data_IF_265345118313
#
_entry.id   IF_265345118313
#
_cell.length_a   1.000
_cell.length_b   1.000
_cell.length_c   1.000
_cell.angle_alpha   90.00
_cell.angle_beta   90.00
_cell.angle_gamma   90.00
#
_symmetry.space_group_name_H-M   'P 1'
#
loop_
_entity.id
_entity.type
_entity.pdbx_description
1 polymer ?
#
# COMPACT_ATOMS: atom_id res chain seq x y z
N UNK A 1 -2.57 62.41 -27.65
CA UNK A 1 -2.03 62.83 -28.82
C UNK A 1 -2.36 61.77 -30.21
N UNK A 2 -3.05 61.88 -31.10
CA UNK A 2 -3.51 61.75 -32.22
C UNK A 2 -4.04 60.64 -32.45
N UNK A 3 -4.81 60.14 -32.42
CA UNK A 3 -6.39 60.18 -33.01
C UNK A 3 -6.49 60.22 -34.67
N UNK A 4 -8.13 59.74 -35.12
CA UNK A 4 -7.63 59.63 -36.75
C UNK A 4 -7.81 58.23 -37.38
N UNK A 5 -8.83 57.96 -38.52
CA UNK A 5 -10.03 58.01 -39.02
C UNK A 5 -10.54 56.95 -39.64
N UNK A 6 -12.05 57.19 -39.57
CA UNK A 6 -12.93 56.43 -39.91
C UNK A 6 -12.38 56.21 -41.80
N UNK A 7 -13.03 55.00 -42.24
CA UNK A 7 -13.94 55.19 -43.52
C UNK A 7 -14.66 54.08 -43.93
N UNK A 8 -15.32 54.58 -44.14
CA UNK A 8 -17.42 53.60 -44.44
C UNK A 8 -16.87 53.33 -46.28
N UNK A 9 -17.08 51.86 -46.52
CA UNK A 9 -17.46 51.84 -47.56
C UNK A 9 -18.57 50.56 -47.84
N UNK A 10 -20.06 51.38 -47.83
CA UNK A 10 -21.28 50.48 -48.15
C UNK A 10 -20.98 50.06 -49.88
N UNK A 11 -20.68 48.95 -49.74
CA UNK A 11 -21.02 48.18 -51.34
C UNK A 11 -22.11 47.20 -51.12
N UNK A 12 -22.94 47.72 -51.63
CA UNK A 12 -24.88 46.65 -51.65
C UNK A 12 -24.33 45.71 -53.35
N UNK A 13 -24.56 44.77 -52.84
CA UNK A 13 -24.63 43.77 -53.99
C UNK A 13 -25.84 42.62 -54.25
N UNK A 14 -26.55 42.14 -54.83
CA UNK A 14 -27.49 41.69 -54.89
C UNK A 14 -27.94 40.54 -54.59
N UNK A 15 -28.92 40.23 -54.39
CA UNK A 15 -29.86 38.62 -54.22
C UNK A 15 -29.26 37.78 -55.48
N UNK A 16 -28.82 36.31 -54.76
CA UNK A 16 -28.89 35.35 -55.74
C UNK A 16 -29.28 33.77 -54.32
N UNK A 17 -30.81 33.66 -54.45
CA UNK A 17 -30.96 32.10 -53.58
C UNK A 17 -30.25 31.57 -54.19
N UNK A 18 -30.13 30.60 -53.03
CA UNK A 18 -29.28 28.78 -53.68
C UNK A 18 -29.77 28.65 -52.12
N UNK A 19 -31.06 27.91 -51.83
CA UNK A 19 -31.34 27.33 -50.70
C UNK A 19 -30.47 25.28 -50.57
N UNK A 20 -29.21 26.04 -50.44
CA UNK A 20 -28.84 25.12 -50.19
C UNK A 20 -29.10 24.07 -48.56
N UNK A 21 -29.89 23.24 -48.64
CA UNK A 21 -30.52 22.37 -47.25
C UNK A 21 -28.77 21.70 -47.44
N UNK A 22 -28.15 22.30 -46.28
CA UNK A 22 -26.68 21.79 -45.29
C UNK A 22 -27.63 20.85 -44.49
N UNK A 23 -27.41 19.43 -45.22
CA UNK A 23 -27.67 18.80 -44.22
C UNK A 23 -26.75 18.36 -43.02
N UNK A 24 -26.68 19.26 -42.24
CA UNK A 24 -25.85 19.18 -40.57
C UNK A 24 -25.88 17.71 -40.49
N UNK A 25 -24.69 17.24 -40.56
CA UNK A 25 -24.64 15.23 -40.03
C UNK A 25 -24.38 16.04 -38.54
N UNK A 26 -25.13 15.63 -37.77
CA UNK A 26 -24.50 15.17 -36.08
C UNK A 26 -23.30 15.07 -36.11
N UNK A 27 -22.40 16.01 -35.03
CA UNK A 27 -21.09 16.11 -34.64
C UNK A 27 -21.16 14.61 -34.35
N UNK A 28 -19.77 13.79 -34.81
CA UNK A 28 -19.28 12.72 -34.54
C UNK A 28 -19.71 12.21 -33.16
N UNK A 29 -20.81 11.48 -31.94
CA UNK A 29 -20.85 10.87 -30.87
C UNK A 29 -19.53 10.07 -30.74
N UNK A 30 -18.86 10.70 -29.34
CA UNK A 30 -17.80 9.72 -29.09
C UNK A 30 -18.63 8.21 -28.57
N UNK A 31 -18.00 6.90 -29.11
CA UNK A 31 -18.63 5.93 -28.75
C UNK A 31 -18.32 5.51 -27.05
N UNK A 32 -19.34 5.16 -26.53
CA UNK A 32 -19.33 5.15 -24.87
C UNK A 32 -18.55 3.73 -24.16
N UNK A 33 -17.81 3.90 -23.40
CA UNK A 33 -16.69 3.10 -22.70
C UNK A 33 -17.81 1.52 -22.15
N UNK A 34 -17.57 0.96 -21.88
CA UNK A 34 -18.40 -0.70 -21.38
C UNK A 34 -18.08 -0.43 -19.80
N UNK A 35 -19.61 -0.37 -19.11
CA UNK A 35 -19.86 -0.75 -18.14
C UNK A 35 -19.11 -1.81 -17.20
N UNK A 36 -17.92 -1.23 -15.99
CA UNK A 36 -17.29 -1.91 -15.26
C UNK A 36 -17.60 -3.29 -14.69
N UNK A 37 -17.41 -4.48 -15.05
CA UNK A 37 -18.04 -5.61 -14.79
C UNK A 37 -17.51 -5.76 -13.20
N UNK A 38 -18.11 -6.34 -12.19
CA UNK A 38 -18.05 -6.45 -10.86
C UNK A 38 -18.28 -7.78 -10.17
N UNK A 39 -17.02 -8.55 -9.96
CA UNK A 39 -16.98 -9.82 -9.59
C UNK A 39 -16.38 -10.46 -8.39
N UNK A 40 -16.86 -11.46 -7.67
CA UNK A 40 -15.82 -11.65 -6.45
C UNK A 40 -15.64 -13.12 -6.62
N UNK A 41 -14.64 -13.68 -5.43
CA UNK A 41 -14.38 -14.68 -5.17
C UNK A 41 -14.26 -14.93 -3.72
N UNK A 42 -14.78 -16.13 -3.08
CA UNK A 42 -14.78 -16.72 -1.77
C UNK A 42 -13.39 -16.38 -0.75
N UNK A 43 -13.44 -15.40 -0.01
CA UNK A 43 -12.23 -15.50 0.80
C UNK A 43 -12.42 -16.36 2.29
N UNK A 44 -11.94 -16.02 3.47
CA UNK A 44 -12.30 -16.96 4.57
C UNK A 44 -13.08 -16.61 5.37
N UNK A 45 -13.85 -16.91 6.38
CA UNK A 45 -14.82 -16.62 7.50
C UNK A 45 -15.59 -15.85 6.48
N UNK A 46 -16.20 -16.38 4.88
CA UNK A 46 -17.17 -15.77 4.39
C UNK A 46 -17.10 -14.44 3.66
N UNK A 47 -15.86 -13.62 3.64
CA UNK A 47 -15.54 -12.88 3.25
C UNK A 47 -15.67 -12.95 1.49
N UNK A 48 -14.84 -12.11 0.55
CA UNK A 48 -15.19 -11.99 -0.55
C UNK A 48 -13.83 -10.94 -0.80
N UNK A 49 -13.43 -11.23 -1.99
CA UNK A 49 -11.83 -10.37 -2.98
C UNK A 49 -13.12 -10.05 -3.93
N UNK A 50 -13.05 -8.81 -4.09
CA UNK A 50 -13.93 -8.23 -5.09
C UNK A 50 -12.80 -7.54 -6.48
N UNK A 51 -13.26 -8.46 -7.65
CA UNK A 51 -12.53 -7.72 -8.79
C UNK A 51 -13.12 -6.76 -9.75
N UNK A 52 -12.34 -5.63 -10.16
CA UNK A 52 -13.69 -5.03 -11.75
C UNK A 52 -12.18 -5.14 -12.60
N UNK A 53 -13.20 -5.29 -14.03
CA UNK A 53 -13.09 -5.25 -15.24
C UNK A 53 -13.09 -4.78 -16.16
N UNK A 54 -12.91 -4.20 -17.11
CA UNK A 54 -13.48 -3.66 -18.48
C UNK A 54 -13.60 -4.00 -19.76
N UNK A 55 -13.91 -3.62 -20.93
CA UNK A 55 -13.64 -4.59 -22.03
C UNK A 55 -13.03 -3.23 -23.13
N UNK A 56 -13.29 -1.79 -22.63
CA UNK A 56 -12.85 -0.87 -23.70
C UNK A 56 -10.96 -1.19 -23.12
N UNK A 57 -10.37 -1.14 -24.39
CA UNK A 57 -8.74 -1.26 -24.70
C UNK A 57 -8.44 0.32 -23.94
N UNK A 58 -7.69 -0.24 -22.92
CA UNK A 58 -7.02 1.30 -22.74
C UNK A 58 -8.13 2.09 -21.52
N UNK A 59 -9.12 1.50 -20.81
CA UNK A 59 -10.31 2.37 -20.10
C UNK A 59 -9.60 1.98 -18.39
N UNK A 60 -9.74 3.85 -18.08
CA UNK A 60 -9.17 3.51 -16.40
C UNK A 60 -10.70 3.29 -15.60
N UNK A 61 -10.75 1.88 -14.53
CA UNK A 61 -11.79 1.88 -14.00
C UNK A 61 -11.61 3.12 -12.33
N UNK A 62 -12.52 4.05 -12.23
CA UNK A 62 -12.96 4.57 -10.95
C UNK A 62 -13.74 4.31 -10.13
N UNK A 63 -13.68 3.97 -9.01
CA UNK A 63 -15.02 3.93 -7.83
C UNK A 63 -14.98 4.48 -6.45
N UNK A 64 -15.83 4.19 -6.28
CA UNK A 64 -16.14 4.30 -4.30
C UNK A 64 -16.83 2.99 -3.68
N UNK A 65 -16.41 3.35 -2.49
CA UNK A 65 -17.24 2.40 -1.46
C UNK A 65 -18.30 2.70 -0.50
N UNK A 66 -18.14 4.21 -0.69
CA UNK A 66 -19.31 4.55 0.06
C UNK A 66 -20.94 4.38 -0.33
N UNK A 67 -20.92 4.00 -1.72
CA UNK A 67 -22.26 4.11 -2.21
C UNK A 67 -22.35 5.50 -3.00
N UNK A 68 -21.63 6.42 -2.92
CA UNK A 68 -21.75 7.84 -3.59
C UNK A 68 -21.05 7.23 -4.90
N UNK A 69 -21.89 8.71 -5.72
CA UNK A 69 -21.60 8.39 -7.11
C UNK A 69 -19.90 8.51 -7.76
N UNK A 70 -19.49 7.63 -8.36
CA UNK A 70 -17.90 7.57 -8.46
C UNK A 70 -17.74 9.15 -9.82
N UNK A 71 -16.72 9.36 -10.10
CA UNK A 71 -16.25 10.37 -11.14
C UNK A 71 -15.18 9.94 -11.84
N UNK A 72 -14.51 10.83 -12.78
CA UNK A 72 -12.85 10.79 -12.68
C UNK A 72 -11.67 11.32 -12.22
N UNK A 73 -12.27 11.65 -10.78
CA UNK A 73 -11.67 11.88 -9.70
C UNK A 73 -11.48 10.90 -8.47
N UNK A 74 -12.39 10.11 -8.87
CA UNK A 74 -12.48 9.31 -7.41
C UNK A 74 -11.59 8.13 -8.03
N UNK A 75 -11.14 7.56 -6.81
CA UNK A 75 -10.42 6.28 -6.67
C UNK A 75 -10.58 5.09 -8.29
N UNK A 76 -8.49 5.27 -8.16
CA UNK A 76 -8.86 4.25 -9.23
C UNK A 76 -8.41 2.88 -8.87
N UNK A 77 -9.31 2.17 -9.48
CA UNK A 77 -8.99 0.32 -9.40
C UNK A 77 -7.95 -0.23 -9.39
N UNK A 78 -6.88 -0.36 -8.67
CA UNK A 78 -5.46 -0.97 -9.22
C UNK A 78 -5.40 -2.61 -8.91
N UNK A 79 -5.94 -2.76 -7.85
CA UNK A 79 -5.80 -4.04 -7.10
C UNK A 79 -7.24 -5.00 -6.82
N UNK A 80 -7.29 -6.28 -6.94
CA UNK A 80 -8.61 -6.83 -6.42
C UNK A 80 -8.51 -6.41 -4.44
N UNK A 81 -9.06 -6.16 -4.29
CA UNK A 81 -9.68 -5.58 -2.28
C UNK A 81 -10.61 -6.68 -1.62
N UNK A 82 -10.41 -6.99 -0.22
CA UNK A 82 -10.61 -7.83 0.74
C UNK A 82 -12.11 -7.28 0.86
N UNK A 83 -13.24 -7.17 0.98
CA UNK A 83 -14.16 -7.38 1.80
C UNK A 83 -15.12 -7.98 2.36
N UNK A 84 -14.93 -7.69 4.13
CA UNK A 84 -15.47 -8.51 5.29
C UNK A 84 -16.44 -7.52 5.96
N UNK A 85 -16.93 -6.27 5.61
CA UNK A 85 -18.07 -5.73 6.15
C UNK A 85 -19.21 -5.16 5.05
N UNK A 86 -20.12 -4.58 5.67
CA UNK A 86 -20.86 -4.07 4.47
C UNK A 86 -20.75 -2.72 3.87
N UNK A 87 -20.63 -2.92 2.31
CA UNK A 87 -20.20 -1.37 1.67
C UNK A 87 -20.87 -1.70 -0.26
N UNK A 88 -21.16 -0.58 -0.26
CA UNK A 88 -22.07 -0.63 -1.91
C UNK A 88 -20.29 0.04 -2.55
N UNK A 89 -19.79 -1.06 -3.67
CA UNK A 89 -19.36 -0.40 -4.79
C UNK A 89 -19.61 -0.12 -5.68
N UNK A 90 -20.00 0.92 -5.89
CA UNK A 90 -19.99 2.01 -7.69
C UNK A 90 -18.54 2.47 -8.08
N UNK A 91 -18.91 1.55 -9.59
CA UNK A 91 -17.81 1.83 -10.59
C UNK A 91 -18.26 2.67 -11.67
N UNK A 92 -17.37 3.07 -12.36
CA UNK A 92 -17.47 3.75 -13.90
C UNK A 92 -16.27 3.17 -14.36
N UNK A 93 -16.32 3.30 -15.79
CA UNK A 93 -14.94 3.56 -16.59
C UNK A 93 -15.14 4.66 -17.57
N UNK A 94 -13.29 5.07 -17.73
CA UNK A 94 -13.67 6.64 -18.39
C UNK A 94 -12.06 5.58 -19.50
N UNK A 95 -12.21 6.33 -20.93
CA UNK A 95 -10.74 6.13 -21.77
C UNK A 95 -11.16 7.65 -22.83
N UNK A 96 -9.61 7.69 -22.93
CA UNK A 96 -9.51 8.67 -24.26
C UNK A 96 -10.15 8.64 -25.40
N UNK A 97 -11.24 9.78 -25.69
CA UNK A 97 -11.88 9.66 -26.83
C UNK A 97 -13.16 9.46 -26.79
N UNK A 98 -13.19 8.62 -25.16
CA UNK A 98 -14.85 8.28 -24.93
C UNK A 98 -15.76 8.84 -24.37
N UNK A 99 -17.01 9.02 -24.32
CA UNK A 99 -18.12 9.08 -22.92
C UNK A 99 -18.09 8.00 -22.05
N UNK A 100 -17.89 8.57 -20.71
CA UNK A 100 -17.75 7.71 -19.70
C UNK A 100 -18.79 6.96 -19.71
N UNK A 101 -18.57 5.31 -18.94
CA UNK A 101 -19.50 4.15 -19.29
C UNK A 101 -20.65 4.72 -18.10
N UNK A 102 -21.50 3.80 -18.19
CA UNK A 102 -22.66 3.73 -16.84
C UNK A 102 -21.80 3.51 -15.38
N UNK A 103 -23.00 3.82 -14.89
CA UNK A 103 -22.64 3.27 -13.10
C UNK A 103 -22.49 1.54 -12.48
N UNK A 104 -21.61 1.00 -12.88
CA UNK A 104 -22.09 -0.56 -12.43
C UNK A 104 -22.07 -0.13 -10.71
N UNK A 105 -22.58 -1.28 -9.94
CA UNK A 105 -23.63 -1.14 -8.55
C UNK A 105 -23.50 -3.05 -7.70
N UNK A 106 -22.87 -2.67 -6.76
CA UNK A 106 -23.00 -4.18 -6.11
C UNK A 106 -22.56 -4.05 -4.77
N UNK A 107 -23.70 -4.04 -4.29
CA UNK A 107 -23.61 -3.85 -2.69
C UNK A 107 -23.39 -5.29 -1.99
N UNK A 108 -22.73 -5.41 -0.65
CA UNK A 108 -22.06 -6.41 -0.47
C UNK A 108 -22.67 -6.25 1.70
N UNK A 109 -22.95 -7.46 2.05
CA UNK A 109 -23.85 -7.22 3.57
C UNK A 109 -23.49 -8.68 3.91
N UNK A 110 -22.15 -8.96 4.07
CA UNK A 110 -21.85 -10.09 4.74
C UNK A 110 -22.45 -10.08 6.01
N UNK A 111 -22.07 -11.32 7.05
CA UNK A 111 -22.88 -11.70 8.02
C UNK A 111 -21.48 -11.83 8.42
N UNK A 112 -20.67 -11.67 9.23
CA UNK A 112 -19.49 -12.17 9.55
C UNK A 112 -19.35 -11.66 11.14
N UNK A 113 -18.79 -12.56 12.06
CA UNK A 113 -18.84 -12.23 13.55
C UNK A 113 -17.86 -11.52 13.87
N UNK A 114 -17.38 -10.40 14.81
CA UNK A 114 -16.18 -10.09 15.37
C UNK A 114 -15.27 -11.02 15.72
N UNK A 115 -14.03 -10.31 15.46
CA UNK A 115 -12.93 -11.76 15.68
C UNK A 115 -12.72 -12.45 14.37
N UNK A 116 -13.15 -12.70 13.42
CA UNK A 116 -13.14 -13.68 12.50
C UNK A 116 -12.08 -13.49 11.41
N UNK A 117 -11.60 -14.37 11.49
CA UNK A 117 -10.25 -14.31 10.51
C UNK A 117 -10.64 -14.34 8.69
N UNK A 118 -10.24 -13.53 8.18
CA UNK A 118 -11.10 -13.39 6.71
C UNK A 118 -10.45 -13.35 5.83
N UNK A 119 -8.78 -13.18 6.27
CA UNK A 119 -7.27 -13.63 5.30
C UNK A 119 -6.43 -14.02 6.08
N UNK A 120 -5.74 -14.73 5.38
CA UNK A 120 -4.37 -15.34 5.72
C UNK A 120 -3.18 -15.87 4.67
N UNK A 121 -1.94 -15.19 5.22
CA UNK A 121 -0.46 -16.09 4.27
C UNK A 121 0.02 -16.34 5.46
N UNK A 122 0.23 -18.40 5.60
CA UNK A 122 0.50 -18.84 6.63
C UNK A 122 2.16 -19.27 6.67
N UNK A 123 2.66 -18.92 5.21
CA UNK A 123 4.03 -19.10 4.68
C UNK A 123 4.36 -20.82 5.34
N UNK A 124 3.03 -21.42 5.01
CA UNK A 124 3.44 -22.96 5.61
C UNK A 124 4.43 -23.73 4.29
N UNK A 125 5.77 -24.67 4.55
CA UNK A 125 6.26 -24.93 3.81
C UNK A 125 6.56 -26.32 4.73
N UNK A 126 6.06 -27.81 4.27
CA UNK A 126 5.79 -29.22 4.17
C UNK A 126 7.08 -30.12 4.06
N UNK A 127 7.54 -29.02 2.48
CA UNK A 127 8.35 -29.46 1.86
C UNK A 127 9.85 -29.50 2.32
N UNK A 128 10.90 -30.57 1.78
CA UNK A 128 12.21 -30.64 2.28
C UNK A 128 13.44 -29.02 1.52
N UNK A 129 12.93 -28.74 1.24
CA UNK A 129 13.62 -27.37 0.24
C UNK A 129 12.62 -26.03 0.76
N UNK A 130 13.62 -24.70 0.60
CA UNK A 130 13.12 -23.59 1.01
C UNK A 130 12.00 -22.99 -0.61
N UNK A 131 11.35 -22.53 -0.69
CA UNK A 131 10.06 -21.91 -1.11
C UNK A 131 10.14 -20.50 -1.12
N UNK A 132 9.63 -20.00 -2.45
CA UNK A 132 9.39 -18.60 -2.72
C UNK A 132 8.03 -18.03 -1.90
N UNK A 133 7.63 -17.22 -1.64
CA UNK A 133 6.28 -16.86 -1.06
C UNK A 133 5.63 -16.69 -2.32
N UNK A 134 4.31 -16.81 -1.96
CA UNK A 134 3.27 -16.65 -3.69
C UNK A 134 3.30 -16.08 -4.17
N UNK A 135 3.47 -16.07 -5.30
CA UNK A 135 3.81 -15.25 -6.79
C UNK A 135 2.03 -14.37 -6.65
N UNK A 136 0.71 -14.87 -6.63
CA UNK A 136 -0.96 -14.69 -6.10
C UNK A 136 -0.51 -13.86 -4.87
N UNK A 137 0.24 -13.51 -4.58
CA UNK A 137 -0.16 -12.73 -3.25
C UNK A 137 1.07 -11.49 -2.94
N UNK A 138 2.10 -12.02 -3.39
CA UNK A 138 3.13 -11.08 -3.12
C UNK A 138 4.24 -11.38 -4.51
N UNK A 139 4.96 -9.80 -4.92
CA UNK A 139 6.00 -9.48 -5.77
C UNK A 139 6.50 -8.66 -5.03
N UNK A 140 7.67 -7.59 -5.62
CA UNK A 140 8.96 -7.50 -4.82
C UNK A 140 9.14 -5.77 -5.32
N UNK A 141 9.96 -4.96 -4.66
CA UNK A 141 10.29 -3.75 -4.75
C UNK A 141 12.14 -4.54 -5.70
N UNK A 142 12.52 -3.87 -6.07
CA UNK A 142 13.70 -4.61 -6.42
C UNK A 142 14.96 -3.65 -6.82
N UNK A 143 16.11 -3.53 -6.63
CA UNK A 143 17.13 -2.66 -7.21
C UNK A 143 17.98 -2.27 -5.93
N UNK A 144 18.60 -1.19 -5.91
CA UNK A 144 19.49 -0.29 -5.47
C UNK A 144 18.53 1.03 -5.21
N UNK A 145 18.55 1.96 -4.07
CA UNK A 145 17.54 3.43 -4.28
C UNK A 145 16.21 3.09 -4.60
N UNK A 146 15.52 1.73 -4.66
CA UNK A 146 14.51 1.67 -5.09
C UNK A 146 13.39 2.40 -4.15
N UNK A 147 13.57 2.77 -2.98
CA UNK A 147 12.70 3.32 -1.94
C UNK A 147 12.77 4.49 -1.13
N UNK A 148 13.82 5.27 -0.86
CA UNK A 148 13.99 6.43 -0.48
C UNK A 148 14.88 6.29 1.20
N UNK A 149 14.91 6.89 1.31
CA UNK A 149 15.89 7.10 3.26
C UNK A 149 17.28 6.78 3.10
N UNK A 150 17.74 7.14 1.30
CA UNK A 150 18.77 7.01 1.43
C UNK A 150 19.75 5.14 2.35
N UNK A 151 18.98 4.14 2.21
CA UNK A 151 19.01 2.92 2.03
C UNK A 151 19.92 1.96 1.25
N UNK A 152 20.79 1.24 1.86
CA UNK A 152 22.18 1.20 1.32
C UNK A 152 22.15 -0.76 0.45
N UNK A 153 21.30 -1.21 0.85
CA UNK A 153 21.14 -2.49 -0.03
C UNK A 153 20.18 -2.52 -1.21
N UNK A 154 20.78 -3.61 -2.39
CA UNK A 154 19.94 -3.76 -3.07
C UNK A 154 18.88 -4.86 -2.94
N UNK A 155 17.39 -4.18 -3.33
CA UNK A 155 16.35 -5.32 -2.70
C UNK A 155 15.94 -6.64 -3.53
N UNK A 156 15.87 -7.59 -3.91
CA UNK A 156 16.14 -8.84 -4.45
C UNK A 156 14.84 -9.84 -4.20
N UNK A 157 14.39 -9.91 -5.56
CA UNK A 157 13.01 -10.99 -5.54
C UNK A 157 14.02 -12.37 -5.70
N UNK A 158 12.86 -13.46 -4.71
CA UNK A 158 12.81 -14.50 -5.29
C UNK A 158 13.65 -14.86 -6.66
N UNK A 159 14.62 -16.09 -6.45
CA UNK A 159 15.21 -16.57 -7.49
C UNK A 159 16.17 -15.52 -8.00
N UNK A 160 16.30 -14.35 -7.91
CA UNK A 160 16.85 -13.05 -8.66
C UNK A 160 18.84 -13.56 -8.65
N UNK A 161 19.00 -13.67 -10.03
CA UNK A 161 20.32 -13.62 -10.45
C UNK A 161 21.09 -12.05 -10.69
N UNK A 162 20.50 -11.42 -10.80
CA UNK A 162 21.18 -10.04 -11.10
C UNK A 162 21.76 -9.36 -10.09
N UNK A 163 23.05 -9.17 -10.49
CA UNK A 163 24.01 -8.78 -9.04
C UNK A 163 23.63 -7.18 -8.85
N UNK A 164 23.69 -7.39 -7.40
CA UNK A 164 24.39 -8.67 -6.44
C UNK A 164 23.40 -10.02 -5.70
N UNK A 165 22.56 -9.94 -6.14
CA UNK A 165 21.45 -10.99 -5.96
C UNK A 165 22.10 -12.55 -6.40
N UNK A 166 21.83 -12.99 -5.31
CA UNK A 166 22.04 -14.75 -5.28
C UNK A 166 20.85 -15.45 -5.16
N UNK A 167 20.57 -16.24 -6.28
CA UNK A 167 19.99 -17.58 -6.52
C UNK A 167 19.80 -18.64 -5.12
N UNK A 168 20.64 -18.68 -4.96
CA UNK A 168 21.07 -19.99 -4.30
C UNK A 168 21.22 -19.35 -2.20
N UNK A 169 21.10 -18.17 -2.62
CA UNK A 169 21.20 -16.95 -1.08
C UNK A 169 20.02 -15.96 -1.32
N UNK A 170 18.74 -16.81 -1.65
CA UNK A 170 17.90 -16.08 -1.37
C UNK A 170 17.58 -14.75 -0.29
N UNK A 171 16.94 -13.25 -0.28
CA UNK A 171 16.73 -12.74 0.49
C UNK A 171 15.53 -12.99 1.09
N UNK A 172 14.38 -13.09 0.43
CA UNK A 172 13.52 -13.40 0.92
C UNK A 172 12.83 -15.39 0.62
N UNK A 173 12.39 -16.05 1.17
CA UNK A 173 12.43 -17.46 1.18
C UNK A 173 11.35 -18.09 2.20
N UNK A 174 10.32 -19.14 1.78
CA UNK A 174 9.88 -19.89 3.38
C UNK A 174 10.87 -20.68 3.73
N UNK A 175 10.99 -21.20 4.75
CA UNK A 175 12.07 -22.07 5.28
C UNK A 175 11.36 -23.26 5.51
N UNK A 176 12.05 -24.77 5.57
CA UNK A 176 11.78 -25.50 6.14
C UNK A 176 10.86 -25.78 7.28
N UNK A 177 11.48 -24.70 8.38
CA UNK A 177 10.80 -24.24 9.66
C UNK A 177 9.24 -23.83 9.81
N UNK A 178 9.01 -23.63 8.28
CA UNK A 178 7.57 -22.89 8.10
C UNK A 178 7.60 -21.60 8.30
N UNK A 179 8.53 -20.76 8.27
CA UNK A 179 8.30 -19.11 8.61
C UNK A 179 8.72 -18.58 7.09
N UNK A 180 8.29 -17.53 6.28
CA UNK A 180 9.38 -16.47 6.19
C UNK A 180 10.32 -15.98 6.60
N UNK A 181 10.76 -15.62 5.97
CA UNK A 181 12.40 -15.15 5.90
C UNK A 181 12.88 -14.20 5.09
N UNK A 182 13.02 -12.52 5.75
CA UNK A 182 13.69 -11.58 4.86
C UNK A 182 14.87 -11.36 5.72
N UNK A 183 16.14 -11.45 4.23
CA UNK A 183 17.54 -11.76 4.74
C UNK A 183 18.23 -10.47 4.76
N UNK A 184 18.91 -9.70 5.19
CA UNK A 184 19.99 -9.25 4.93
C UNK A 184 21.22 -9.56 4.79
N UNK A 185 21.88 -10.06 3.54
CA UNK A 185 22.89 -9.99 3.53
C UNK A 185 23.95 -8.69 3.20
N UNK A 186 25.42 -9.39 3.78
CA UNK A 186 26.92 -8.88 3.18
C UNK A 186 27.56 -9.62 2.19
N UNK A 187 27.25 -9.45 0.93
CA UNK A 187 28.36 -10.48 -0.03
C UNK A 187 30.17 -10.31 -0.26
N UNK A 188 29.96 -8.83 -0.10
CA UNK A 188 30.95 -8.09 0.32
C UNK A 188 31.14 -6.84 0.93
N UNK A 189 32.30 -6.39 1.02
CA UNK A 189 32.35 -5.26 1.66
C UNK A 189 31.91 -4.04 0.87
N UNK A 190 30.96 -3.40 2.04
CA UNK A 190 30.17 -2.19 1.59
C UNK A 190 29.35 -2.28 0.49
N UNK A 191 28.90 -3.86 -0.04
CA UNK A 191 27.33 -4.59 -0.84
C UNK A 191 26.81 -5.51 0.11
N UNK A 192 25.16 -4.56 0.51
CA UNK A 192 24.54 -5.03 0.72
C UNK A 192 23.28 -5.70 0.26
N UNK A 193 22.29 -6.68 0.53
CA UNK A 193 21.34 -7.17 -0.41
C UNK A 193 20.10 -7.53 1.10
N UNK A 194 19.42 -7.37 0.51
CA UNK A 194 17.79 -7.36 1.33
C UNK A 194 16.56 -7.75 0.38
N UNK A 195 15.17 -8.11 1.00
CA UNK A 195 14.03 -8.15 0.13
C UNK A 195 12.76 -7.41 0.93
N UNK A 196 12.07 -6.62 -0.05
CA UNK A 196 10.83 -6.27 0.14
C UNK A 196 9.51 -6.55 -0.59
N UNK A 197 8.80 -7.54 0.19
CA UNK A 197 8.09 -8.14 -0.57
C UNK A 197 6.80 -6.78 -0.38
N UNK A 198 6.22 -7.10 -1.75
CA UNK A 198 4.99 -6.23 -1.10
C UNK A 198 3.21 -6.85 -1.99
N UNK A 199 2.06 -6.53 -1.51
CA UNK A 199 1.04 -7.38 -1.98
C UNK A 199 0.50 -6.45 -2.96
N UNK A 200 0.95 -5.39 -3.47
CA UNK A 200 1.03 -4.14 -4.62
C UNK A 200 0.30 -4.81 -6.02
N UNK A 201 -0.97 -4.52 -6.28
CA UNK A 201 -1.21 -5.18 -7.31
C UNK A 201 -2.21 -6.33 -7.48
N UNK A 202 -2.05 -7.29 -6.41
CA UNK A 202 -2.16 -8.84 -6.35
C UNK A 202 -3.40 -8.73 -4.71
N UNK A 203 -3.15 -8.17 -4.10
CA UNK A 203 -3.86 -8.04 -3.10
C UNK A 203 -3.83 -6.78 -2.23
N UNK A 204 -4.87 -6.02 -1.76
CA UNK A 204 -5.22 -5.23 -0.48
C UNK A 204 -6.50 -5.57 0.63
N UNK A 205 -6.70 -4.87 1.34
CA UNK A 205 -7.51 -4.47 2.13
C UNK A 205 -8.13 -2.96 2.59
N UNK A 206 -9.21 -2.67 2.95
CA UNK A 206 -10.05 -1.66 4.29
C UNK A 206 -10.97 -1.75 5.05
N UNK A 207 -10.26 -1.68 6.27
CA UNK A 207 -10.61 -1.65 7.86
C UNK A 207 -10.64 -3.48 7.93
N UNK A 208 -10.81 -3.43 9.50
CA UNK A 208 -10.59 -5.19 9.86
C UNK A 208 -8.82 -5.10 10.72
N UNK A 209 -8.53 -5.99 11.58
CA UNK A 209 -7.74 -6.32 12.20
C UNK A 209 -6.51 -6.68 11.71
N UNK A 210 -5.45 -6.33 11.30
CA UNK A 210 -4.41 -6.54 10.61
C UNK A 210 -3.04 -7.16 11.56
N UNK A 211 -2.70 -8.33 11.56
CA UNK A 211 -1.31 -8.54 12.24
C UNK A 211 -0.38 -9.64 11.62
N UNK A 212 0.96 -9.68 12.29
CA UNK A 212 1.71 -10.55 12.17
C UNK A 212 2.50 -10.62 13.30
N UNK A 213 2.85 -12.08 13.07
CA UNK A 213 3.92 -13.11 14.11
C UNK A 213 4.80 -13.14 13.53
N UNK A 214 6.07 -12.23 13.97
CA UNK A 214 7.48 -12.27 14.18
C UNK A 214 8.35 -11.80 14.69
N UNK A 215 10.06 -12.20 14.18
CA UNK A 215 10.70 -12.61 14.82
C UNK A 215 11.49 -11.58 14.73
N UNK A 216 12.59 -10.28 15.12
CA UNK A 216 12.98 -9.13 14.64
C UNK A 216 14.94 -9.16 14.61
N UNK A 217 15.75 -9.43 13.71
CA UNK A 217 17.29 -8.93 13.97
C UNK A 217 17.34 -7.66 14.64
N UNK A 218 18.29 -7.54 15.87
CA UNK A 218 18.62 -6.72 16.66
C UNK A 218 20.01 -6.69 15.84
N UNK A 219 20.16 -5.99 15.50
CA UNK A 219 21.79 -4.96 15.09
C UNK A 219 22.08 -3.59 14.38
N UNK A 220 23.05 -2.86 14.76
CA UNK A 220 23.04 -1.75 13.92
C UNK A 220 22.87 -1.04 12.69
N UNK A 221 21.98 -0.93 12.30
CA UNK A 221 21.74 -0.56 10.61
C UNK A 221 20.60 -1.84 10.39
N UNK A 222 20.22 -2.29 10.63
CA UNK A 222 19.13 -3.47 10.41
C UNK A 222 17.73 -2.27 10.56
N UNK A 223 16.68 -2.48 9.54
CA UNK A 223 15.32 -1.85 10.00
C UNK A 223 14.19 -2.21 9.03
N UNK A 224 13.89 -3.43 10.12
CA UNK A 224 12.84 -4.41 9.69
C UNK A 224 11.53 -3.65 9.70
N UNK A 225 11.02 -3.72 8.83
CA UNK A 225 8.59 -3.38 8.67
C UNK A 225 8.13 -4.37 8.46
N UNK A 226 6.70 -3.51 8.96
CA UNK A 226 5.59 -4.64 8.83
C UNK A 226 4.49 -3.11 8.26
N UNK A 227 4.34 -2.99 7.19
CA UNK A 227 3.66 -1.59 6.73
C UNK A 227 2.38 -1.77 5.81
N UNK A 228 1.97 -0.92 5.37
CA UNK A 228 0.73 -0.24 4.52
C UNK A 228 1.14 0.39 3.83
N UNK A 229 0.58 0.41 2.40
CA UNK A 229 0.43 1.76 1.74
C UNK A 229 -0.65 2.20 0.87
N UNK A 230 -1.04 2.87 0.52
CA UNK A 230 -2.61 3.15 0.05
C UNK A 230 -2.28 2.83 -1.90
N UNK A 231 -3.04 1.72 -2.25
CA UNK A 231 -3.48 1.28 -3.43
C UNK A 231 -3.01 2.61 -4.38
N UNK A 232 -3.69 4.11 -4.41
CA UNK A 232 -3.34 4.67 -5.37
C UNK A 232 -2.37 5.77 -5.12
N UNK A 233 -1.51 5.11 -4.60
CA UNK A 233 0.45 5.78 -4.46
C UNK A 233 0.65 6.14 -6.34
N UNK A 234 0.37 5.25 -7.23
CA UNK A 234 0.62 5.46 -8.52
C UNK A 234 -0.13 6.68 -8.73
N UNK A 235 -1.24 7.02 -8.18
CA UNK A 235 -2.05 8.74 -8.81
C UNK A 235 -1.91 9.71 -8.38
N UNK A 236 -2.18 9.61 -6.80
CA UNK A 236 -1.80 10.79 -5.81
C UNK A 236 -0.72 10.33 -5.23
N UNK A 237 0.71 9.92 -5.30
CA UNK A 237 1.72 9.80 -4.63
C UNK A 237 1.54 9.65 -3.24
N UNK A 238 3.16 9.48 -2.27
CA UNK A 238 3.26 9.41 -1.10
C UNK A 238 3.66 11.26 -0.48
N UNK A 239 2.94 12.08 0.59
CA UNK A 239 2.95 10.36 1.44
C UNK A 239 0.79 10.57 1.49
N UNK A 240 0.15 11.32 0.63
CA UNK A 240 -1.00 11.54 0.42
C UNK A 240 -1.79 10.53 0.19
N UNK A 241 -0.87 8.96 -0.34
CA UNK A 241 -1.97 7.89 -0.21
C UNK A 241 -1.91 7.29 0.85
N UNK A 242 -1.29 7.54 2.20
CA UNK A 242 -1.55 7.36 2.99
C UNK A 242 -0.86 5.32 3.54
N UNK A 243 -0.02 5.97 4.62
CA UNK A 243 0.94 4.52 4.95
C UNK A 243 0.79 4.63 5.95
N UNK A 244 0.82 2.74 6.67
CA UNK A 244 0.19 2.45 8.43
C UNK A 244 1.65 1.75 8.68
N UNK A 245 2.35 2.15 9.55
CA UNK A 245 3.41 1.03 10.23
C UNK A 245 3.11 0.91 11.27
N UNK A 246 2.84 -0.66 10.80
CA UNK A 246 2.36 -1.68 12.13
C UNK A 246 3.19 -1.60 13.01
N UNK A 247 4.43 -2.26 12.71
CA UNK A 247 5.85 -1.98 13.12
C UNK A 247 7.21 -1.79 12.46
N UNK A 248 7.61 -0.80 13.34
CA UNK A 248 9.38 -0.81 12.61
C UNK A 248 10.06 -1.00 13.74
N UNK A 249 11.31 -1.37 13.46
CA UNK A 249 12.67 -1.41 14.93
C UNK A 249 13.48 -0.89 13.79
N UNK A 250 14.28 -0.22 15.04
CA UNK A 250 16.05 -0.12 14.74
C UNK A 250 16.24 0.06 16.13
N UNK A 251 17.89 -0.91 16.06
CA UNK A 251 19.02 -1.02 16.80
C UNK A 251 20.03 -0.59 17.17
N UNK A 252 19.95 0.37 17.77
CA UNK A 252 21.39 1.59 18.56
C UNK A 252 20.84 2.48 18.92
N UNK A 253 21.54 3.68 19.11
CA UNK A 253 21.38 5.29 20.05
C UNK A 253 20.09 5.83 19.45
N UNK A 254 19.78 5.43 18.68
CA UNK A 254 19.23 6.54 17.84
C UNK A 254 17.25 6.70 18.42
N UNK A 255 17.20 8.03 17.86
CA UNK A 255 15.89 8.18 19.32
C UNK A 255 14.84 7.63 18.28
N UNK A 256 13.93 7.23 19.04
CA UNK A 256 12.30 6.75 18.53
C UNK A 256 11.56 8.09 17.74
N UNK A 257 10.82 7.60 16.87
CA UNK A 257 9.88 8.75 15.91
C UNK A 257 9.04 9.82 17.17
N UNK A 258 8.55 8.61 18.48
CA UNK A 258 6.98 9.85 18.68
C UNK A 258 8.31 10.50 19.49
N UNK A 259 8.77 10.79 19.61
CA UNK A 259 9.64 12.09 20.36
C UNK A 259 10.17 11.61 22.25
N UNK A 260 10.42 10.40 22.67
CA UNK A 260 11.06 9.76 23.61
C UNK A 260 11.85 8.81 23.30
N UNK A 261 12.95 8.48 23.53
CA UNK A 261 14.16 7.44 23.27
C UNK A 261 13.45 6.48 24.22
N UNK A 262 13.60 5.21 23.75
CA UNK A 262 12.86 4.57 25.65
C UNK A 262 13.79 4.39 26.76
N UNK A 263 13.64 4.39 27.86
CA UNK A 263 14.67 4.16 29.18
C UNK A 263 15.24 3.35 28.88
N UNK A 264 16.58 3.73 29.08
CA UNK A 264 18.08 3.04 28.78
C UNK A 264 17.78 1.34 29.41
N UNK A 265 17.77 0.56 28.49
CA UNK A 265 18.02 -0.99 28.65
C UNK A 265 16.38 -1.83 28.39
N UNK A 266 15.23 -0.12 27.71
CA UNK A 266 14.61 -1.46 27.36
C UNK A 266 14.70 -1.53 25.49
N UNK A 267 14.45 -2.42 25.01
CA UNK A 267 13.92 -2.32 23.38
C UNK A 267 12.42 -2.21 23.24
N UNK A 268 12.25 -1.62 22.24
CA UNK A 268 11.00 -1.11 21.46
C UNK A 268 10.77 -1.41 20.20
N UNK A 269 9.66 -1.03 19.78
CA UNK A 269 8.91 -0.74 18.26
C UNK A 269 8.55 0.53 18.29
N UNK A 270 8.06 1.09 17.28
CA UNK A 270 7.19 2.07 16.44
C UNK A 270 6.26 1.92 15.51
N UNK A 271 5.07 2.11 15.89
CA UNK A 271 3.75 1.89 15.02
C UNK A 271 3.49 3.93 14.68
N UNK A 272 3.36 3.94 13.24
CA UNK A 272 3.29 5.31 12.71
C UNK A 272 2.02 4.97 11.77
N UNK A 273 1.51 6.51 11.51
CA UNK A 273 1.01 7.05 10.64
C UNK A 273 1.30 8.06 9.30
N UNK A 274 1.63 8.03 8.22
CA UNK A 274 1.82 9.21 7.23
C UNK A 274 1.27 9.49 6.42
N UNK A 275 0.61 10.61 6.57
CA UNK A 275 -0.47 11.41 5.02
C UNK A 275 -0.32 13.00 4.81
N UNK A 276 -1.32 13.66 4.54
CA UNK A 276 -0.67 15.12 4.00
C UNK A 276 -0.80 15.23 2.45
N UNK A 277 -0.36 15.94 2.27
CA UNK A 277 -0.31 16.32 0.54
C UNK A 277 1.09 16.18 0.14
N UNK A 278 1.39 16.05 -1.27
CA UNK A 278 2.31 16.10 -1.83
C UNK A 278 3.37 17.12 -1.65
N UNK A 279 4.41 16.70 -1.12
CA UNK A 279 5.69 17.73 -0.79
C UNK A 279 5.55 18.57 1.27
N UNK A 280 4.14 18.29 1.38
CA UNK A 280 3.69 18.30 2.96
C UNK A 280 3.45 17.02 3.84
N UNK A 281 4.39 16.32 3.74
CA UNK A 281 4.11 15.27 4.78
C UNK A 281 3.10 15.81 6.16
N UNK A 282 2.58 15.07 7.05
CA UNK A 282 1.99 15.22 7.83
C UNK A 282 2.26 13.51 8.48
N UNK A 283 2.72 13.30 9.95
CA UNK A 283 2.72 12.11 10.32
C UNK A 283 2.28 12.34 12.06
N UNK A 284 2.47 11.25 12.44
CA UNK A 284 2.51 10.48 14.18
C UNK A 284 2.82 9.56 14.36
N UNK A 285 3.67 9.09 15.38
CA UNK A 285 4.51 8.06 15.47
C UNK A 285 4.14 7.83 17.16
N UNK A 286 4.15 6.46 17.99
CA UNK A 286 4.26 5.56 18.96
C UNK A 286 5.06 5.25 19.24
N UNK A 287 5.49 4.71 20.43
CA UNK A 287 6.47 3.92 20.54
C UNK A 287 6.09 2.54 21.34
N UNK A 288 5.83 1.45 21.55
CA UNK A 288 5.93 0.53 22.06
C UNK A 288 7.38 -0.12 23.02
N UNK A 289 6.98 -0.08 24.36
CA UNK A 289 8.21 -0.87 24.72
C UNK A 289 7.39 -1.04 26.34
N UNK A 290 7.89 -2.37 27.05
CA UNK A 290 8.44 -2.72 27.78
C UNK A 290 8.90 -3.95 28.99
N UNK A 291 8.82 -4.07 29.80
CA UNK A 291 9.76 -4.58 31.22
C UNK A 291 9.58 -6.43 30.52
N UNK A 292 10.84 -6.52 29.62
CA UNK A 292 11.26 -7.76 29.24
C UNK A 292 11.17 -7.84 28.05
N UNK A 293 10.49 -7.25 27.31
CA UNK A 293 10.31 -6.73 25.98
C UNK A 293 11.40 -7.29 25.35
N UNK A 294 11.94 -8.03 24.29
CA UNK A 294 12.47 -7.93 23.06
C UNK A 294 11.76 -8.59 21.58
N UNK A 295 12.65 -7.37 20.65
CA UNK A 295 12.58 -7.57 19.56
C UNK A 295 12.74 -8.58 18.59
N UNK A 296 14.04 -9.02 19.33
CA UNK A 296 14.53 -10.87 18.91
C UNK A 296 13.65 -11.93 19.33
N UNK A 297 12.59 -11.65 20.44
CA UNK A 297 11.66 -12.67 20.17
C UNK A 297 10.20 -12.94 19.44
N UNK A 298 9.85 -14.11 19.56
CA UNK A 298 8.80 -14.00 18.45
C UNK A 298 7.14 -12.91 19.66
N UNK A 299 6.66 -12.10 18.74
CA UNK A 299 5.96 -11.16 19.27
C UNK A 299 4.83 -10.62 17.90
N UNK A 300 3.69 -10.56 17.86
CA UNK A 300 2.60 -10.63 17.60
C UNK A 300 2.44 -8.67 17.29
N UNK A 301 2.22 -8.20 16.13
CA UNK A 301 2.65 -6.72 15.88
C UNK A 301 1.17 -6.80 15.30
N UNK A 302 0.46 -5.80 15.61
CA UNK A 302 -0.98 -5.67 14.79
C UNK A 302 -1.71 -4.28 14.94
N UNK A 303 -2.19 -4.53 13.87
CA UNK A 303 -3.39 -2.46 13.97
C UNK A 303 -4.81 -2.87 13.65
N UNK A 304 -5.64 -2.36 14.71
CA UNK A 304 -7.33 -2.41 14.41
C UNK A 304 -7.19 -0.92 13.29
N UNK A 305 -8.01 -1.36 12.08
CA UNK A 305 -8.12 -0.11 11.33
C UNK A 305 -9.44 0.08 10.96
N UNK A 306 -10.57 0.84 11.63
CA UNK A 306 -11.73 1.22 11.40
C UNK A 306 -11.69 2.99 10.62
N UNK A 307 -12.99 3.08 10.00
CA UNK A 307 -13.48 4.19 9.88
C UNK A 307 -13.26 5.35 11.00
N UNK A 308 -12.02 6.11 10.80
CA UNK A 308 -11.74 7.29 11.41
C UNK A 308 -10.96 7.28 12.65
N UNK A 309 -10.43 5.81 12.48
CA UNK A 309 -9.21 5.40 13.67
C UNK A 309 -8.80 4.33 13.23
N UNK A 310 -7.34 4.63 13.61
CA UNK A 310 -6.21 3.21 13.87
C UNK A 310 -5.36 3.11 15.18
N UNK A 311 -5.84 2.01 15.64
CA UNK A 311 -5.22 1.26 16.61
C UNK A 311 -3.78 0.46 16.36
N UNK A 312 -2.67 0.73 17.17
CA UNK A 312 -1.87 -0.51 17.35
C UNK A 312 -1.45 -0.87 19.07
N UNK A 313 -1.35 -2.47 18.78
CA UNK A 313 -0.85 -3.28 19.50
C UNK A 313 0.38 -4.48 19.60
N UNK A 314 0.56 -4.86 20.73
CA UNK A 314 1.70 -6.01 20.41
C UNK A 314 1.01 -7.30 21.26
N UNK A 315 1.00 -8.81 20.95
CA UNK A 315 0.56 -9.44 21.65
C UNK A 315 -1.16 -9.54 21.84
N UNK A 316 -1.55 -8.72 22.54
CA UNK A 316 -2.77 -8.96 22.57
C UNK A 316 -3.39 -7.50 22.04
N UNK A 317 -4.68 -7.64 21.09
CA UNK A 317 -5.22 -6.61 20.56
C UNK A 317 -6.07 -5.46 21.79
N UNK A 318 -6.11 -6.22 22.92
CA UNK A 318 -6.33 -4.96 24.03
C UNK A 318 -5.73 -4.44 24.43
N UNK A 319 -4.67 -4.40 24.69
CA UNK A 319 -3.75 -3.48 25.26
C UNK A 319 -2.85 -2.74 23.51
N UNK A 320 -3.89 -1.92 23.49
CA UNK A 320 -3.56 -0.40 22.72
C UNK A 320 -2.32 0.38 23.73
N UNK A 321 -1.35 0.50 22.42
CA UNK A 321 -0.31 1.45 22.85
C UNK A 321 -0.38 2.66 22.15
N UNK A 322 -1.02 2.69 20.82
CA UNK A 322 -1.65 4.13 19.92
C UNK A 322 -2.32 3.94 19.35
N UNK A 323 -3.20 5.33 19.24
CA UNK A 323 -4.00 5.70 18.62
C UNK A 323 -4.17 6.97 17.94
N UNK A 324 -4.53 6.93 16.62
CA UNK A 324 -4.82 8.19 15.75
C UNK A 324 -6.02 8.05 14.96
N UNK A 325 -6.63 9.28 15.27
CA UNK A 325 -7.96 9.77 14.70
C UNK A 325 -7.84 11.21 13.55
N UNK A 326 -8.47 11.47 12.60
CA UNK A 326 -8.67 12.73 12.25
C UNK A 326 -8.05 13.78 12.99
N UNK A 327 -8.96 13.82 14.38
CA UNK A 327 -8.52 14.97 15.65
C UNK A 327 -7.21 15.28 15.74
N UNK A 328 -6.66 13.45 16.09
CA UNK A 328 -5.22 14.07 16.47
C UNK A 328 -3.92 13.68 15.87
N UNK A 329 -4.33 13.89 14.15
CA UNK A 329 -3.77 13.78 13.24
C UNK A 329 -3.09 14.94 12.55
N UNK A 330 -2.22 15.83 12.32
CA UNK A 330 -1.76 17.19 11.93
C UNK A 330 -2.07 17.50 10.68
N UNK A 331 -2.57 16.45 9.84
CA UNK A 331 -2.94 16.74 8.21
C UNK A 331 -3.99 16.54 7.46
N UNK A 332 -4.11 16.00 6.48
CA UNK A 332 -4.89 15.19 5.71
C UNK A 332 -4.87 13.97 6.23
N UNK A 333 -6.34 13.35 6.79
CA UNK A 333 -6.16 11.84 6.76
C UNK A 333 -6.95 10.83 5.75
N UNK A 334 -5.96 10.55 5.24
CA UNK A 334 -6.19 9.75 3.92
C UNK A 334 -6.47 8.03 3.96
N UNK A 335 -6.44 7.42 5.49
CA UNK A 335 -6.81 6.22 5.63
C UNK A 335 -8.33 5.62 5.35
N UNK A 336 -9.01 6.73 5.03
CA UNK A 336 -10.53 6.36 4.89
C UNK A 336 -10.90 6.71 3.56
N UNK A 337 -9.86 6.63 2.77
CA UNK A 337 -10.37 7.01 0.77
C UNK A 337 -9.97 5.58 0.34
N UNK A 338 -9.13 4.80 0.29
CA UNK A 338 -9.20 2.93 -0.49
C UNK A 338 -8.84 2.10 0.58
N UNK A 339 -8.68 0.98 -0.10
CA UNK A 339 -7.74 -0.13 0.22
C UNK A 339 -6.07 0.07 0.34
N UNK A 340 -5.38 -0.35 1.30
CA UNK A 340 -4.05 -0.70 1.40
C UNK A 340 -3.43 -1.70 1.27
N UNK A 341 -2.29 -2.11 0.20
CA UNK A 341 -1.63 -3.47 0.35
C UNK A 341 -0.84 -3.52 1.14
N UNK A 342 0.11 -4.17 1.52
CA UNK A 342 0.95 -5.07 2.87
C UNK A 342 2.11 -4.50 1.96
N UNK A 343 3.13 -4.68 2.81
CA UNK A 343 4.59 -4.33 2.58
C UNK A 343 5.01 -5.20 3.74
N UNK A 344 6.07 -6.14 3.38
CA UNK A 344 7.25 -6.73 4.55
C UNK A 344 8.21 -6.12 4.27
N UNK A 345 9.57 -5.86 4.87
CA UNK A 345 10.91 -5.27 4.04
C UNK A 345 11.94 -5.79 5.61
N UNK A 346 13.05 -5.49 5.06
CA UNK A 346 14.15 -5.43 6.09
C UNK A 346 15.17 -4.80 5.29
N UNK A 347 15.23 -3.22 5.29
CA UNK A 347 16.49 -2.17 5.16
C UNK A 347 17.76 -2.45 6.14
N UNK A 348 18.63 -2.14 5.23
CA UNK A 348 19.95 -1.67 5.82
C UNK A 348 20.33 -0.56 5.91
N UNK A 349 20.66 0.25 6.83
CA UNK A 349 21.15 1.36 6.83
C UNK A 349 19.97 2.56 6.58
N UNK A 350 20.60 3.84 5.96
CA UNK A 350 19.37 4.88 5.50
C UNK A 350 19.92 5.91 6.80
N UNK A 351 18.78 7.03 6.72
CA UNK A 351 18.80 8.43 7.68
C UNK A 351 18.31 8.22 8.97
N UNK A 352 17.68 6.73 9.03
CA UNK A 352 17.08 6.45 10.40
C UNK A 352 17.78 5.63 11.10
N UNK A 353 18.24 4.34 10.86
CA UNK A 353 19.00 3.76 12.14
C UNK A 353 20.71 3.36 11.68
N UNK A 354 20.93 4.21 10.61
CA UNK A 354 22.27 4.40 9.99
C UNK A 354 23.16 3.46 9.70
N UNK A 355 24.30 3.69 9.47
CA UNK A 355 24.80 2.54 8.53
C UNK A 355 25.25 1.42 9.62
N UNK A 356 25.81 -0.13 9.19
CA UNK A 356 26.02 -1.24 9.52
C UNK A 356 27.63 -0.92 9.83
N UNK A 357 27.87 -1.02 11.47
CA UNK A 357 28.99 -0.93 12.07
C UNK A 357 30.02 -2.12 12.23
N UNK A 358 31.03 -2.55 13.06
CA UNK A 358 31.62 -3.44 13.75
C UNK A 358 30.69 -4.11 14.44
N UNK A 359 29.34 -3.51 15.06
CA UNK A 359 28.99 -4.64 15.86
C UNK A 359 27.80 -5.25 14.81
N UNK A 360 27.37 -4.94 13.68
CA UNK A 360 26.44 -5.22 12.78
C UNK A 360 26.79 -7.08 12.34
N UNK A 361 26.10 -7.38 12.58
CA UNK A 361 25.36 -8.75 12.44
C UNK A 361 25.48 -9.49 11.20
N UNK A 362 25.85 -10.25 10.03
CA UNK A 362 25.29 -10.47 9.01
C UNK A 362 25.13 -12.24 8.80
N UNK A 363 24.36 -12.66 7.91
CA UNK A 363 23.18 -12.44 7.93
C UNK A 363 22.39 -11.71 9.09
N UNK A 364 21.33 -10.69 8.78
CA UNK A 364 20.02 -10.13 9.75
C UNK A 364 19.09 -11.18 9.02
N UNK A 365 17.83 -11.48 9.91
CA UNK A 365 16.90 -12.30 9.67
C UNK A 365 15.35 -11.91 10.63
N UNK A 366 14.67 -11.29 9.34
CA UNK A 366 13.17 -11.18 10.16
C UNK A 366 12.42 -12.34 9.40
N UNK A 367 11.65 -13.12 10.50
CA UNK A 367 11.34 -14.30 10.11
C UNK A 367 9.71 -14.27 10.69
N UNK A 368 8.85 -14.55 9.96
CA UNK A 368 7.79 -14.26 10.03
C UNK A 368 6.94 -15.37 10.13
N UNK A 369 5.88 -15.81 10.86
CA UNK A 369 5.48 -16.91 11.18
C UNK A 369 3.86 -16.97 10.23
N UNK A 370 3.22 -16.08 10.39
CA UNK A 370 2.10 -15.73 9.07
C UNK A 370 1.68 -14.24 9.21
N UNK A 371 0.57 -13.40 8.20
CA UNK A 371 0.12 -12.41 8.27
C UNK A 371 -1.39 -13.05 8.27
N UNK A 372 -2.38 -12.17 9.22
CA UNK A 372 -3.81 -12.91 9.22
C UNK A 372 -4.09 -11.56 9.30
N UNK A 373 -5.53 -11.19 8.54
CA UNK A 373 -6.60 -10.69 8.48
C UNK A 373 -7.68 -10.77 9.48
N UNK A 374 -8.71 -10.03 10.19
CA UNK A 374 -9.83 -10.38 10.95
C UNK A 374 -10.81 -9.03 10.77
N UNK A 375 -11.96 -9.43 10.80
CA UNK A 375 -13.18 -8.60 11.23
C UNK A 375 -12.64 -8.05 12.27
N UNK A 376 -13.37 -6.64 12.53
CA UNK A 376 -13.37 -5.72 14.02
C UNK A 376 -14.45 -6.26 14.45
#
# INVERSE_FOLDING_TARGET
>A
MLASLLLSGTMLCACGGGSNSGTTNPPPTNPTVATPTITTANAQGGAVIVTMTDTTGGATIHYTLDGSAPTSSSEIYQAPFLVSSSITVNAIATASSYTDSAVATKAFTPTIASGTMVWSDEFANSGGTNLGPSASIWTYDTGTNCCGNNELETYCAWNSSASPCDPNNPNAYIGTDGYLHVVARNPSASVYTSARLKSQGLFSFMYGRIEAKMKLPESQGMWPAFWLLGNNIATISWPACGELDVMEHINGNNSSPGGGAPPPGYDWIAGSVHGGTAGNEANGSQTYHASGFSAAAWHTYGMIWSKGKIEYYVDDPTNIYATFTPANFPGTWPFDVGPQFIILNLAVGGDWPGSPDKTTVFPGDMSVDYVRIYTN
#
